data_IF_545075753837
#
_entry.id   IF_545075753837
#
_cell.length_a   1.000
_cell.length_b   1.000
_cell.length_c   1.000
_cell.angle_alpha   90.00
_cell.angle_beta   90.00
_cell.angle_gamma   90.00
#
_symmetry.space_group_name_H-M   'P 1'
#
loop_
_entity.id
_entity.type
_entity.pdbx_description
1 polymer ?
#
# COMPACT_ATOMS: atom_id res chain seq x y z
N UNK A 1 -5.57 8.65 5.37
CA UNK A 1 -5.77 7.29 4.70
C UNK A 1 -6.01 7.31 3.50
N UNK A 2 -5.12 6.95 2.00
CA UNK A 2 -5.31 6.91 0.88
C UNK A 2 -5.31 5.79 0.53
N UNK A 3 -6.25 5.37 -0.57
CA UNK A 3 -6.58 3.33 -0.60
C UNK A 3 -6.47 3.80 -2.00
N UNK A 4 -5.64 2.74 -2.50
CA UNK A 4 -5.45 2.77 -4.37
C UNK A 4 -5.81 1.10 -4.48
N UNK A 5 -5.93 1.10 -5.81
CA UNK A 5 -6.31 -0.08 -6.56
C UNK A 5 -4.86 0.24 -7.46
N UNK A 6 -3.95 -1.20 -7.13
CA UNK A 6 -2.32 -0.85 -7.72
C UNK A 6 -2.28 -2.48 -9.07
N UNK A 7 -2.19 -1.71 -10.00
CA UNK A 7 -2.13 -2.61 -11.12
C UNK A 7 -0.04 -3.13 -11.43
N UNK A 8 0.10 -4.28 -10.73
CA UNK A 8 1.20 -4.45 -11.34
C UNK A 8 1.47 -4.94 -12.60
N UNK A 9 2.67 -5.08 -13.04
CA UNK A 9 3.34 -5.01 -14.48
C UNK A 9 3.54 -6.60 -14.86
N UNK A 10 3.21 -7.35 -13.94
CA UNK A 10 3.30 -8.53 -14.29
C UNK A 10 1.67 -9.38 -14.39
N UNK A 11 1.04 -7.94 -14.16
CA UNK A 11 -0.38 -8.26 -14.46
C UNK A 11 -0.92 -9.01 -12.73
N UNK A 12 -2.41 -8.90 -12.81
CA UNK A 12 -3.08 -8.78 -11.21
C UNK A 12 -3.42 -7.14 -10.86
N UNK A 13 -4.16 -7.09 -9.88
CA UNK A 13 -4.34 -5.93 -9.01
C UNK A 13 -4.92 -6.24 -7.33
N UNK A 14 -4.39 -5.43 -6.85
CA UNK A 14 -4.86 -5.20 -5.12
C UNK A 14 -5.46 -3.85 -4.84
N UNK A 15 -6.27 -4.04 -4.39
CA UNK A 15 -6.34 -2.94 -3.02
C UNK A 15 -6.17 -2.73 -1.97
N UNK A 16 -5.10 -1.83 -1.94
CA UNK A 16 -4.09 -1.44 -0.90
C UNK A 16 -4.05 0.04 -0.35
N UNK A 17 -3.38 0.11 0.74
CA UNK A 17 -3.28 1.75 1.61
C UNK A 17 -2.04 1.87 1.06
N UNK A 18 -1.83 3.19 0.39
CA UNK A 18 -0.72 3.85 0.61
C UNK A 18 -0.29 4.73 2.03
N UNK A 19 1.14 4.90 1.52
CA UNK A 19 1.91 5.71 2.53
C UNK A 19 3.17 6.04 2.29
N UNK A 20 3.14 7.17 3.05
CA UNK A 20 4.51 7.99 2.65
C UNK A 20 4.30 9.20 1.59
N UNK A 21 2.95 9.24 1.36
CA UNK A 21 2.55 9.98 0.15
C UNK A 21 1.93 11.18 0.57
N UNK A 22 1.70 12.30 0.05
CA UNK A 22 0.93 13.38 0.24
C UNK A 22 -0.50 13.10 -0.45
N UNK A 23 -1.32 13.13 -0.08
CA UNK A 23 -2.90 12.31 -0.87
C UNK A 23 -3.19 13.57 -1.61
N UNK A 24 -2.90 14.59 -1.65
CA UNK A 24 -3.27 16.09 -2.65
C UNK A 24 -2.48 15.40 -3.70
N UNK A 25 -1.28 14.82 -3.85
CA UNK A 25 -0.36 15.13 -5.16
C UNK A 25 -0.68 13.35 -5.84
N UNK A 26 -1.45 12.12 -5.32
CA UNK A 26 -1.33 11.28 -5.54
C UNK A 26 -2.41 11.07 -6.80
N UNK A 27 -2.20 10.78 -8.13
CA UNK A 27 -2.86 10.69 -9.19
C UNK A 27 -3.16 9.16 -9.57
N UNK A 28 -3.89 8.91 -10.35
CA UNK A 28 -4.29 7.35 -11.06
C UNK A 28 -2.55 7.30 -12.33
N UNK A 29 -2.34 6.55 -12.24
CA UNK A 29 -1.16 5.93 -13.35
C UNK A 29 -0.06 6.43 -12.19
N UNK A 30 0.01 7.30 -11.44
CA UNK A 30 1.25 7.30 -10.64
C UNK A 30 1.97 5.96 -10.27
N UNK A 31 2.92 5.92 -10.31
CA UNK A 31 4.30 4.33 -9.98
C UNK A 31 4.24 4.27 -8.26
N UNK A 32 4.01 2.97 -7.99
CA UNK A 32 3.99 2.69 -6.41
C UNK A 32 5.10 1.42 -6.53
N UNK A 33 5.84 1.63 -5.19
CA UNK A 33 6.84 0.67 -4.76
C UNK A 33 6.08 -0.25 -3.70
N UNK A 34 6.09 -1.58 -3.62
CA UNK A 34 5.14 -2.46 -2.53
C UNK A 34 6.71 -2.53 -1.40
N UNK A 35 5.83 -1.92 -0.14
CA UNK A 35 6.81 -1.93 1.23
C UNK A 35 6.21 -2.70 2.75
N UNK A 36 7.12 -3.70 2.73
CA UNK A 36 6.12 -4.54 4.07
C UNK A 36 6.37 -3.84 5.18
N UNK A 37 5.33 -3.58 5.61
CA UNK A 37 4.88 -3.03 7.15
C UNK A 37 3.99 -3.63 8.10
N UNK A 38 4.94 -3.42 9.31
CA UNK A 38 3.32 -3.63 10.81
C UNK A 38 2.26 -3.33 10.81
N UNK A 39 1.00 -3.69 10.03
CA UNK A 39 -0.27 -2.75 10.55
C UNK A 39 -0.69 -2.84 11.57
N UNK A 40 -0.68 -3.91 12.56
CA UNK A 40 -0.93 -3.77 14.00
C UNK A 40 -0.28 -5.14 14.68
N UNK A 41 -0.57 -4.93 16.21
CA UNK A 41 -0.19 -6.05 16.69
C UNK A 41 -1.29 -6.44 17.32
N UNK A 42 -1.81 -7.69 17.60
CA UNK A 42 -2.63 -7.79 18.72
C UNK A 42 -2.17 -9.93 19.51
N UNK A 43 -1.83 -9.84 20.57
CA UNK A 43 -1.70 -10.72 21.72
C UNK A 43 -0.22 -10.85 21.87
N UNK A 44 0.40 -9.75 21.03
CA UNK A 44 2.10 -10.30 20.90
C UNK A 44 2.61 -10.74 19.68
N UNK A 45 1.47 -10.81 19.08
CA UNK A 45 1.39 -11.43 17.39
C UNK A 45 1.50 -10.23 16.39
N UNK A 46 2.78 -9.72 16.38
CA UNK A 46 2.91 -8.29 15.08
C UNK A 46 2.36 -9.11 13.40
N UNK A 47 1.25 -8.40 13.35
CA UNK A 47 0.86 -8.57 11.74
C UNK A 47 1.32 -7.51 11.11
N UNK A 48 1.95 -7.98 9.77
CA UNK A 48 2.44 -7.16 8.48
C UNK A 48 1.79 -7.77 7.75
N UNK A 49 1.53 -6.48 6.70
CA UNK A 49 1.19 -6.75 5.66
C UNK A 49 1.81 -5.57 4.47
N UNK A 50 1.07 -5.68 2.85
CA UNK A 50 2.17 -4.57 2.20
C UNK A 50 1.23 -3.38 2.26
N UNK A 51 1.85 -2.68 2.16
CA UNK A 51 1.57 -1.20 1.50
C UNK A 51 2.66 -0.77 0.14
N UNK A 52 1.60 0.37 -0.62
CA UNK A 52 2.54 0.90 -1.67
C UNK A 52 3.08 2.42 -1.19
N UNK A 53 4.02 2.49 -1.38
CA UNK A 53 4.78 3.91 -1.53
C UNK A 53 4.52 4.77 -2.91
#
# INVERSE_FOLDING_TARGET
LVFAVVDFDGGGRIAIELTDVDPAEVATGDRVEMTFRRIFTADGLHNYFWKGR
#
